data_IF_080983945114
#
_entry.id   IF_080983945114
#
_cell.length_a   1.000
_cell.length_b   1.000
_cell.length_c   1.000
_cell.angle_alpha   90.00
_cell.angle_beta   90.00
_cell.angle_gamma   90.00
#
_symmetry.space_group_name_H-M   'P 1'
#
loop_
_entity.id
_entity.type
_entity.pdbx_description
1 polymer ?
#
# COMPACT_ATOMS: atom_id res chain seq x y z
N UNK A 1 -13.57 16.11 9.70
CA UNK A 1 -13.56 15.08 9.32
C UNK A 1 -12.99 13.88 10.75
N UNK A 2 -11.69 14.99 11.15
CA UNK A 2 -11.01 14.30 12.23
C UNK A 2 -11.85 13.95 13.65
N UNK A 3 -13.04 14.31 13.61
CA UNK A 3 -14.05 14.44 15.01
C UNK A 3 -15.37 13.21 14.41
N UNK A 4 -15.39 13.06 13.39
CA UNK A 4 -15.98 12.08 12.09
C UNK A 4 -16.09 10.89 11.99
N UNK A 5 -14.49 10.95 11.41
CA UNK A 5 -13.98 9.60 11.00
C UNK A 5 -12.69 9.68 11.70
N UNK A 6 -12.19 9.39 12.70
CA UNK A 6 -10.86 8.98 13.30
C UNK A 6 -9.21 8.68 12.09
N UNK A 7 -10.12 7.71 11.71
CA UNK A 7 -9.00 6.39 10.63
C UNK A 7 -8.58 7.40 9.51
N UNK A 8 -9.42 8.92 8.73
CA UNK A 8 -9.10 8.83 7.92
C UNK A 8 -7.77 8.86 7.21
N UNK A 9 -6.46 9.39 7.79
CA UNK A 9 -5.27 9.42 7.84
C UNK A 9 -4.60 7.30 6.81
N UNK A 10 -5.20 6.70 7.60
CA UNK A 10 -5.28 5.71 7.15
C UNK A 10 -5.69 5.28 5.91
N UNK A 11 -6.13 5.76 5.11
CA UNK A 11 -6.99 5.77 3.50
C UNK A 11 -6.17 6.07 2.46
N UNK A 12 -5.44 7.34 3.38
CA UNK A 12 -4.64 8.12 2.15
C UNK A 12 -3.58 8.52 1.90
N UNK A 13 -2.67 8.56 0.52
CA UNK A 13 -1.32 9.49 0.69
C UNK A 13 -1.34 10.70 -0.24
N UNK A 14 0.03 11.32 0.24
CA UNK A 14 0.23 12.51 -0.54
C UNK A 14 1.34 12.06 -1.56
N UNK A 15 1.99 10.98 -1.20
CA UNK A 15 3.25 10.42 -1.78
C UNK A 15 3.35 9.71 -3.05
N UNK A 16 2.71 9.28 -3.12
CA UNK A 16 2.45 8.05 -4.69
C UNK A 16 1.92 9.06 -6.03
N UNK A 17 2.87 8.77 -6.97
CA UNK A 17 2.72 9.39 -8.36
C UNK A 17 1.55 8.61 -9.16
N UNK A 18 0.87 7.98 -8.54
CA UNK A 18 -0.68 7.40 -9.05
C UNK A 18 -1.90 7.23 -8.30
N UNK A 19 -2.47 6.25 -9.20
CA UNK A 19 -3.72 5.50 -7.98
C UNK A 19 -3.42 4.61 -6.96
N UNK A 20 -4.03 4.04 -6.48
CA UNK A 20 -4.01 3.11 -5.53
C UNK A 20 -2.91 1.48 -6.19
N UNK A 21 -2.53 1.39 -5.58
CA UNK A 21 -1.80 0.05 -6.19
C UNK A 21 -1.78 -1.39 -5.84
N UNK A 22 -2.68 -1.51 -6.99
CA UNK A 22 -3.27 -2.90 -6.96
C UNK A 22 -2.62 -4.09 -6.18
N UNK A 23 -1.30 -4.06 -5.85
CA UNK A 23 -0.52 -5.09 -5.54
C UNK A 23 0.03 -5.15 -4.08
N UNK A 24 -0.13 -3.61 -3.44
CA UNK A 24 -0.21 -3.45 -2.13
C UNK A 24 -1.47 -3.02 -1.02
N UNK A 25 -2.47 -3.09 -1.88
CA UNK A 25 -3.88 -2.70 -1.21
C UNK A 25 -4.44 -3.49 -0.42
N UNK A 26 -4.82 -3.10 0.63
CA UNK A 26 -5.77 -3.27 0.99
C UNK A 26 -6.95 -3.69 0.92
N UNK A 27 -8.04 -4.89 0.83
CA UNK A 27 -8.82 -5.54 0.31
C UNK A 27 -10.20 -4.29 0.01
N UNK A 28 -9.70 -4.05 1.35
CA UNK A 28 -11.33 -2.75 1.71
C UNK A 28 -10.69 -1.02 0.73
N UNK A 29 -9.70 -1.47 0.56
CA UNK A 29 -9.61 -0.01 -0.37
C UNK A 29 -9.71 -0.01 -1.75
N UNK A 30 -9.24 -1.43 -2.00
CA UNK A 30 -9.28 -1.90 -3.34
C UNK A 30 -11.02 -1.97 -3.97
N UNK A 31 -11.72 -2.32 -2.80
CA UNK A 31 -12.87 -2.94 -3.25
C UNK A 31 -13.66 -1.45 -3.39
N UNK A 32 -13.51 -0.89 -2.82
CA UNK A 32 -13.91 0.96 -2.92
C UNK A 32 -13.32 2.02 -3.89
N UNK A 33 -11.93 1.51 -4.53
CA UNK A 33 -11.87 1.96 -5.33
C UNK A 33 -12.40 1.58 -7.06
N UNK A 34 -12.04 0.27 -6.93
CA UNK A 34 -12.63 -0.36 -8.27
C UNK A 34 -14.29 -0.56 -7.85
N UNK A 35 -14.69 -0.32 -7.08
CA UNK A 35 -16.56 -0.46 -6.91
C UNK A 35 -16.95 -1.84 -6.99
N UNK A 36 -15.84 -2.82 -6.88
CA UNK A 36 -16.47 -4.31 -6.77
C UNK A 36 -16.66 -4.48 -5.27
N UNK A 37 -17.14 -6.10 -4.97
CA UNK A 37 -17.24 -6.93 -3.79
C UNK A 37 -16.16 -6.79 -2.64
N UNK A 38 -16.13 -6.87 -1.94
CA UNK A 38 -14.60 -7.40 -0.89
C UNK A 38 -14.29 -8.49 -1.21
N UNK A 39 -14.97 -9.50 -1.69
CA UNK A 39 -14.81 -10.59 -1.56
C UNK A 39 -13.86 -11.03 -2.70
N UNK A 40 -14.17 -10.08 -4.08
CA UNK A 40 -13.71 -10.23 -5.18
C UNK A 40 -12.01 -9.89 -4.87
N UNK A 41 -12.28 -8.19 -4.29
CA UNK A 41 -11.00 -7.62 -3.84
C UNK A 41 -9.73 -8.21 -3.00
N UNK A 42 -10.31 -9.40 -1.98
CA UNK A 42 -9.90 -10.33 -1.50
C UNK A 42 -8.88 -10.96 -1.97
N UNK A 43 -9.82 -11.94 -3.16
CA UNK A 43 -9.09 -12.69 -3.75
C UNK A 43 -7.99 -12.07 -5.01
N UNK A 44 -7.64 -10.76 -5.13
CA UNK A 44 -6.78 -10.12 -5.67
C UNK A 44 -5.51 -9.95 -4.73
N UNK A 45 -5.75 -9.97 -3.66
CA UNK A 45 -4.78 -9.93 -2.95
C UNK A 45 -4.25 -11.40 -2.77
N UNK A 46 -5.37 -12.69 -2.34
CA UNK A 46 -4.35 -13.69 -2.03
C UNK A 46 -3.84 -14.50 -3.12
N UNK A 47 -4.29 -13.53 -4.87
CA UNK A 47 -3.65 -14.26 -5.65
C UNK A 47 -2.13 -13.23 -5.45
N UNK A 48 -1.74 -12.02 -5.25
CA UNK A 48 -0.78 -11.59 -5.05
C UNK A 48 0.21 -12.26 -3.88
N UNK A 49 -0.34 -12.23 -3.07
CA UNK A 49 0.44 -12.94 -2.03
C UNK A 49 0.76 -14.89 -2.25
N UNK A 50 0.07 -15.40 -3.13
CA UNK A 50 0.21 -16.65 -3.58
C UNK A 50 0.03 -17.76 -2.41
N UNK A 51 0.25 -19.10 -2.70
CA UNK A 51 -0.48 -19.89 -1.71
C UNK A 51 0.05 -19.96 -0.11
N UNK A 52 1.41 -19.14 0.27
CA UNK A 52 1.54 -19.45 1.77
C UNK A 52 1.20 -17.89 2.03
N UNK A 53 0.21 -17.59 1.27
CA UNK A 53 -0.23 -15.67 2.10
C UNK A 53 0.57 -14.92 2.95
N UNK A 54 1.81 -15.14 2.55
CA UNK A 54 2.85 -14.54 2.90
C UNK A 54 3.51 -13.55 2.23
N UNK A 55 3.32 -11.91 2.34
CA UNK A 55 4.27 -11.16 1.87
C UNK A 55 5.78 -11.03 1.12
N UNK A 56 6.27 -11.21 0.49
CA UNK A 56 7.45 -11.28 0.37
C UNK A 56 8.21 -12.72 -0.21
N UNK A 57 7.57 -13.18 -0.45
CA UNK A 57 8.23 -15.09 -0.36
C UNK A 57 8.31 -15.06 -1.96
N UNK A 58 8.81 -16.17 -2.43
CA UNK A 58 9.11 -16.72 -3.80
C UNK A 58 8.04 -16.84 -4.38
N UNK A 59 6.86 -16.93 -4.04
CA UNK A 59 5.46 -17.50 -4.46
C UNK A 59 5.05 -16.76 -4.82
N UNK A 60 5.16 -15.46 -4.29
CA UNK A 60 4.36 -14.00 -4.59
C UNK A 60 3.94 -13.81 -5.92
N UNK A 61 3.09 -13.29 -6.67
CA UNK A 61 2.36 -13.39 -7.88
C UNK A 61 1.84 -11.90 -8.21
N UNK A 62 2.67 -11.21 -8.44
CA UNK A 62 2.40 -9.35 -8.37
C UNK A 62 1.82 -8.61 -9.81
N UNK A 63 0.94 -8.33 -9.99
CA UNK A 63 0.43 -7.44 -11.38
C UNK A 63 1.48 -7.13 -12.11
N UNK A 64 1.62 -7.09 -13.24
CA UNK A 64 2.39 -5.91 -14.29
C UNK A 64 1.75 -4.60 -14.41
N UNK A 65 0.57 -4.78 -14.15
CA UNK A 65 -0.51 -3.75 -14.79
C UNK A 65 -1.93 -3.61 -13.91
N UNK A 66 -2.24 -2.56 -13.67
CA UNK A 66 -3.83 -2.23 -13.11
C UNK A 66 -5.13 -2.95 -14.13
N UNK A 67 -5.13 -3.36 -15.49
CA UNK A 67 -5.84 -3.58 -16.68
C UNK A 67 -6.28 -4.91 -16.30
N UNK A 68 -5.03 -5.94 -15.96
CA UNK A 68 -5.28 -7.28 -15.84
C UNK A 68 -5.49 -7.42 -13.95
N UNK A 69 -5.73 -6.63 -13.33
CA UNK A 69 -6.75 -6.54 -12.50
C UNK A 69 -8.33 -6.53 -12.81
N UNK A 70 -8.63 -5.51 -13.12
CA UNK A 70 -10.09 -4.89 -13.93
C UNK A 70 -10.64 -6.07 -14.73
N UNK A 71 -9.90 -6.97 -15.55
CA UNK A 71 -9.88 -8.43 -16.21
C UNK A 71 -10.62 -9.23 -14.96
N UNK A 72 -9.93 -9.60 -14.05
CA UNK A 72 -10.62 -10.71 -13.28
C UNK A 72 -11.62 -10.10 -12.52
N UNK A 73 -11.69 -8.81 -11.72
CA UNK A 73 -12.55 -8.46 -11.65
C UNK A 73 -14.04 -8.39 -11.88
N UNK A 74 -13.85 -8.89 -13.18
CA UNK A 74 -14.26 -8.67 -14.43
C UNK A 74 -15.72 -6.96 -14.72
N UNK A 75 -14.93 -6.18 -14.69
CA UNK A 75 -15.33 -4.85 -14.70
C UNK A 75 -15.93 -4.49 -15.97
N UNK A 76 -16.94 -4.18 -16.60
CA UNK A 76 -17.49 -4.09 -17.69
C UNK A 76 -16.69 -2.59 -18.05
N UNK A 77 -16.44 -2.64 -19.62
CA UNK A 77 -15.39 -1.68 -20.13
C UNK A 77 -15.97 -0.43 -19.97
N UNK A 78 -17.10 -0.46 -20.22
CA UNK A 78 -18.00 0.90 -19.87
C UNK A 78 -17.54 1.78 -18.38
N UNK A 79 -17.31 0.76 -17.13
CA UNK A 79 -16.83 0.76 -15.82
C UNK A 79 -15.62 1.13 -15.62
N UNK A 80 -14.48 0.64 -17.07
CA UNK A 80 -13.15 0.84 -16.97
C UNK A 80 -12.60 2.52 -17.08
N UNK A 81 -13.49 3.04 -17.88
CA UNK A 81 -13.15 4.45 -17.81
C UNK A 81 -13.12 5.00 -17.10
N UNK A 82 -13.76 4.75 -16.00
CA UNK A 82 -13.99 6.04 -14.52
C UNK A 82 -13.21 5.05 -12.97
N UNK A 83 -12.59 3.81 -13.32
CA UNK A 83 -12.09 3.60 -12.29
C UNK A 83 -10.30 2.61 -12.78
N UNK A 84 -9.99 2.70 -13.88
CA UNK A 84 -9.08 2.28 -14.74
C UNK A 84 -7.59 3.25 -13.96
N UNK A 85 -8.16 4.95 -13.86
CA UNK A 85 -7.39 6.16 -14.00
C UNK A 85 -7.19 6.02 -12.07
N UNK A 86 -7.71 5.29 -11.10
CA UNK A 86 -7.70 5.10 -10.29
C UNK A 86 -7.16 4.15 -9.03
N UNK A 87 -6.50 3.18 -10.09
CA UNK A 87 -5.30 2.18 -10.04
C UNK A 87 -4.02 2.28 -10.18
N UNK A 88 -3.35 1.39 -10.15
CA UNK A 88 -1.63 1.42 -10.40
C UNK A 88 -0.98 -0.33 -10.41
N UNK A 89 -0.04 -0.44 -10.63
CA UNK A 89 0.67 -1.31 -10.36
C UNK A 89 1.62 -1.22 -10.30
N UNK A 90 2.49 -1.35 -9.43
CA UNK A 90 3.92 -1.20 -8.61
C UNK A 90 4.37 0.28 -8.57
N UNK A 91 3.77 0.97 -7.93
CA UNK A 91 4.19 2.66 -7.64
C UNK A 91 5.66 2.53 -6.86
N UNK A 92 6.49 3.43 -7.37
CA UNK A 92 7.92 3.43 -6.85
C UNK A 92 8.06 4.12 -5.69
N UNK A 93 6.93 4.33 -4.75
CA UNK A 93 6.80 5.05 -3.52
C UNK A 93 6.77 4.23 -2.67
N UNK A 94 7.52 3.89 -1.64
CA UNK A 94 7.69 3.09 -0.27
C UNK A 94 7.80 3.88 0.93
N UNK A 95 6.80 3.64 2.17
CA UNK A 95 6.79 4.06 3.26
C UNK A 95 7.60 2.75 3.93
N UNK A 96 9.01 3.32 5.09
CA UNK A 96 9.72 2.22 5.38
C UNK A 96 9.48 3.09 7.18
N UNK A 97 9.05 2.51 7.65
CA UNK A 97 8.83 2.72 9.04
C UNK A 97 10.28 1.56 10.17
N UNK A 98 11.21 2.58 10.67
CA UNK A 98 11.84 1.83 11.52
C UNK A 98 11.72 2.10 12.81
N UNK A 99 11.57 1.34 14.09
CA UNK A 99 11.85 1.58 15.54
C UNK A 99 12.96 1.42 15.99
N UNK A 100 13.86 2.11 16.61
CA UNK A 100 15.11 1.23 17.84
C UNK A 100 14.92 1.90 18.94
N UNK A 101 15.65 0.95 19.60
CA UNK A 101 15.89 1.59 21.32
C UNK A 101 17.34 1.49 21.57
N UNK A 102 17.54 2.83 22.43
CA UNK A 102 19.08 2.42 23.22
C UNK A 102 18.61 2.41 24.81
N UNK A 103 19.68 2.43 25.25
CA UNK A 103 20.10 2.33 26.42
C UNK A 103 19.33 0.96 27.18
N UNK A 104 19.14 0.43 28.65
CA UNK A 104 18.95 -0.38 29.48
C UNK A 104 17.96 0.08 30.45
N UNK A 105 17.25 -1.05 31.04
CA UNK A 105 15.89 -0.43 31.93
C UNK A 105 15.04 0.33 31.82
N UNK A 106 14.96 1.04 32.84
CA UNK A 106 14.23 2.24 32.81
C UNK A 106 14.56 3.41 32.45
N UNK A 107 15.97 3.66 31.74
CA UNK A 107 16.52 4.58 31.03
C UNK A 107 16.00 4.62 29.49
N UNK A 108 15.97 3.37 28.63
CA UNK A 108 15.30 3.11 27.14
C UNK A 108 14.83 4.47 26.74
N UNK A 109 15.53 4.38 25.50
CA UNK A 109 14.65 5.30 24.55
C UNK A 109 14.38 4.38 23.34
N UNK A 110 13.09 5.12 22.83
CA UNK A 110 12.46 4.19 21.61
C UNK A 110 12.54 5.43 20.41
N UNK A 111 13.15 5.05 19.75
CA UNK A 111 12.62 5.99 18.36
C UNK A 111 12.09 5.34 17.34
N UNK A 112 11.57 5.71 16.63
CA UNK A 112 11.01 5.44 15.62
C UNK A 112 11.39 6.82 14.42
N UNK A 113 12.00 6.14 13.08
CA UNK A 113 12.66 6.97 11.91
C UNK A 113 11.25 6.28 10.94
N UNK A 114 10.43 7.69 10.24
CA UNK A 114 9.86 6.94 8.98
C UNK A 114 10.30 7.64 8.00
N UNK A 115 10.61 6.73 7.00
CA UNK A 115 11.11 7.05 5.59
C UNK A 115 9.98 7.52 4.63
N UNK A 116 9.95 8.40 3.81
CA UNK A 116 9.13 7.87 2.18
C UNK A 116 10.23 8.32 1.23
N UNK A 117 10.42 6.86 0.47
CA UNK A 117 11.32 6.57 -0.58
C UNK A 117 10.72 6.52 -1.93
N UNK A 118 11.06 6.82 -3.12
CA UNK A 118 11.42 6.70 -4.40
C UNK A 118 12.05 5.97 -4.93
N UNK A 119 11.26 5.05 -5.99
CA UNK A 119 12.60 4.03 -6.70
C UNK A 119 13.53 3.45 -5.39
N UNK A 120 13.17 2.76 -4.77
CA UNK A 120 13.87 1.97 -3.64
C UNK A 120 14.99 1.21 -4.37
N UNK A 121 14.40 0.21 -5.35
CA UNK A 121 15.71 -0.34 -6.02
C UNK A 121 15.85 0.30 -7.21
N UNK A 122 17.16 0.50 -6.86
CA UNK A 122 18.28 1.09 -8.53
C UNK A 122 18.70 2.66 -7.47
N UNK A 123 18.12 4.14 -8.03
CA UNK A 123 18.61 5.28 -7.49
C UNK A 123 17.23 5.72 -6.47
N UNK A 124 17.13 5.32 -5.41
CA UNK A 124 16.72 5.62 -4.09
C UNK A 124 16.61 7.25 -4.14
N UNK A 125 15.64 7.76 -3.99
CA UNK A 125 15.59 8.93 -3.41
C UNK A 125 14.50 9.14 -2.29
N UNK A 126 15.03 10.50 -1.18
CA UNK A 126 14.22 10.21 -0.25
C UNK A 126 13.56 11.75 -0.36
N UNK A 127 12.01 11.51 -0.25
CA UNK A 127 10.95 12.57 -0.49
C UNK A 127 10.85 13.12 1.25
N UNK A 128 10.75 12.28 1.86
CA UNK A 128 10.18 12.55 3.47
C UNK A 128 11.44 11.96 4.69
N UNK A 129 11.99 12.38 5.23
CA UNK A 129 12.33 11.78 5.90
C UNK A 129 11.43 12.64 7.68
N UNK A 130 11.15 11.85 8.77
CA UNK A 130 10.69 12.00 10.16
C UNK A 130 11.11 11.06 11.66
N UNK A 131 11.28 12.08 12.46
CA UNK A 131 11.92 11.02 13.73
C UNK A 131 11.46 11.63 14.79
N UNK A 132 10.48 10.50 15.41
CA UNK A 132 10.39 10.85 16.56
C UNK A 132 10.28 9.95 17.62
N UNK A 133 10.45 10.32 18.83
CA UNK A 133 10.51 10.32 20.09
C UNK A 133 9.27 9.23 20.40
N UNK A 134 9.19 7.86 20.82
CA UNK A 134 8.08 7.01 20.77
C UNK A 134 7.86 6.60 22.31
N UNK A 135 6.83 6.38 22.82
CA UNK A 135 6.37 6.17 24.18
C UNK A 135 7.06 4.76 24.71
#
# INVERSE_FOLDING_TARGET
>A
MERIYPGWRDWFTIWSSGGLDVNEADPEKLARAAEVSIDDAASIRDRVLGPDMIRGTEDDQPFSNSREVLDLLGVPEIQRMIVEPRLTANDPTTRIESTGWSGLGGSQIKRRITLIVRNRTGRPSILERKVEQVP
#
